data_IF_611282641061
#
_entry.id   IF_611282641061
#
_cell.length_a   1.000
_cell.length_b   1.000
_cell.length_c   1.000
_cell.angle_alpha   90.00
_cell.angle_beta   90.00
_cell.angle_gamma   90.00
#
_symmetry.space_group_name_H-M   'P 1'
#
loop_
_entity.id
_entity.type
_entity.pdbx_description
1 polymer ?
#
# COMPACT_ATOMS: atom_id res chain seq x y z
N UNK A 1 6.22 17.89 -2.96
CA UNK A 1 6.52 16.75 -3.31
C UNK A 1 5.53 15.64 -3.04
N UNK A 2 4.92 15.18 -3.98
CA UNK A 2 3.69 14.05 -3.92
C UNK A 2 4.47 12.64 -3.20
N UNK A 3 3.96 12.04 -2.28
CA UNK A 3 4.14 10.96 -2.00
C UNK A 3 3.20 9.95 -2.76
N UNK A 4 3.46 8.72 -3.27
CA UNK A 4 2.67 7.36 -3.50
C UNK A 4 3.03 6.40 -2.87
N UNK A 5 1.65 5.71 -1.93
CA UNK A 5 2.24 4.67 -1.16
C UNK A 5 1.55 3.39 -1.95
N UNK A 6 2.16 2.14 -1.53
CA UNK A 6 1.81 1.00 -2.09
C UNK A 6 1.76 -0.04 -1.15
N UNK A 7 1.15 -0.97 -1.02
CA UNK A 7 1.25 -2.51 -0.24
C UNK A 7 1.68 -3.19 -1.00
N UNK A 8 2.95 -3.83 0.05
CA UNK A 8 3.05 -5.48 -0.61
C UNK A 8 3.59 -6.35 0.46
N UNK A 9 2.88 -7.92 0.06
CA UNK A 9 2.53 -8.73 0.96
C UNK A 9 3.79 -9.82 0.15
N UNK A 10 3.84 -10.85 1.18
CA UNK A 10 4.71 -11.64 0.35
C UNK A 10 6.03 -11.26 -0.59
N UNK A 11 6.86 -10.09 -0.55
CA UNK A 11 7.90 -9.26 -1.48
C UNK A 11 6.98 -8.91 -2.68
N UNK A 12 5.86 -9.07 -2.72
CA UNK A 12 4.87 -8.62 -3.59
C UNK A 12 4.09 -7.49 -3.76
N UNK A 13 3.94 -7.18 -4.94
CA UNK A 13 3.22 -5.45 -4.94
C UNK A 13 1.50 -6.03 -4.99
N UNK A 14 0.91 -5.34 -3.90
CA UNK A 14 -0.52 -5.31 -3.71
C UNK A 14 -1.67 -4.60 -5.17
N UNK A 15 -0.71 -4.26 -5.64
CA UNK A 15 -1.49 -3.38 -6.43
C UNK A 15 -0.55 -1.86 -6.81
N UNK A 16 -1.13 -1.10 -7.70
CA UNK A 16 -0.03 0.17 -8.25
C UNK A 16 0.09 0.87 -7.39
N UNK A 17 0.96 2.06 -7.65
CA UNK A 17 1.56 3.06 -6.54
C UNK A 17 -0.01 3.95 -6.35
N UNK A 18 -0.48 4.04 -5.35
CA UNK A 18 -1.48 5.00 -5.27
C UNK A 18 -0.92 6.67 -4.06
N UNK A 19 -1.94 7.46 -4.88
CA UNK A 19 -1.89 8.73 -4.31
C UNK A 19 -1.59 8.95 -3.10
N UNK A 20 -2.85 8.38 -2.63
CA UNK A 20 -3.35 8.33 -1.45
C UNK A 20 -3.35 6.87 -0.45
N UNK A 21 -2.76 6.85 1.01
CA UNK A 21 -2.43 5.34 1.48
C UNK A 21 -3.51 4.58 1.64
N UNK A 22 -5.09 5.53 1.92
CA UNK A 22 -6.28 4.62 1.95
C UNK A 22 -6.52 4.08 1.22
N UNK A 23 -6.22 4.19 -0.24
CA UNK A 23 -6.33 3.80 -1.69
C UNK A 23 -5.21 2.28 -1.84
N UNK A 24 -4.03 2.74 -1.24
CA UNK A 24 -2.72 1.13 -1.04
C UNK A 24 -3.86 0.23 0.12
N UNK A 25 -4.09 0.67 0.92
CA UNK A 25 -4.68 0.15 1.97
C UNK A 25 -6.26 -0.99 1.73
N UNK A 26 -6.84 -0.26 0.54
CA UNK A 26 -8.18 -0.84 0.08
C UNK A 26 -7.46 -1.85 -1.19
N UNK A 27 -6.67 -1.68 -1.33
CA UNK A 27 -5.80 -2.64 -2.31
C UNK A 27 -5.57 -4.02 -1.67
N UNK A 28 -5.01 -3.62 -0.47
CA UNK A 28 -4.57 -4.95 0.59
C UNK A 28 -5.86 -5.44 1.21
N UNK A 29 -6.50 -4.79 1.21
CA UNK A 29 -8.07 -5.29 1.68
C UNK A 29 -8.85 -6.17 0.80
N UNK A 30 -8.90 -5.92 -0.87
CA UNK A 30 -8.95 -6.80 -1.42
C UNK A 30 -8.40 -7.61 -2.03
N UNK A 31 -7.22 -7.86 -1.95
CA UNK A 31 -6.67 -9.52 -1.51
C UNK A 31 -6.82 -10.01 -1.01
N UNK A 32 -6.99 -9.29 0.13
CA UNK A 32 -7.49 -10.22 1.92
C UNK A 32 -6.10 -10.20 2.47
N UNK A 33 -5.19 -8.99 2.14
CA UNK A 33 -3.86 -8.81 3.02
C UNK A 33 -4.46 -7.76 3.90
N UNK A 34 -5.08 -7.07 4.53
CA UNK A 34 -5.59 -6.19 5.50
C UNK A 34 -6.73 -5.96 5.66
N UNK A 35 -6.80 -5.04 6.75
CA UNK A 35 -8.52 -5.43 7.49
C UNK A 35 -8.41 -4.05 8.03
N UNK A 36 -9.52 -3.51 8.70
CA UNK A 36 -9.34 -2.32 9.58
C UNK A 36 -10.50 -3.34 10.73
N UNK A 37 -9.85 -2.65 11.62
CA UNK A 37 -10.28 -3.20 13.44
C UNK A 37 -11.54 -1.95 13.84
N UNK A 38 -12.11 -2.64 14.76
CA UNK A 38 -13.63 -2.05 15.22
C UNK A 38 -13.11 -0.54 15.82
N UNK A 39 -11.96 0.08 15.20
CA UNK A 39 -11.71 1.26 15.75
C UNK A 39 -11.17 2.32 14.82
N UNK A 40 -11.28 1.27 13.59
CA UNK A 40 -11.02 1.91 11.93
C UNK A 40 -9.30 1.95 12.03
N UNK A 41 -8.78 1.31 12.92
CA UNK A 41 -7.04 1.09 12.34
C UNK A 41 -6.93 0.05 11.53
N UNK A 42 -5.84 0.15 10.24
CA UNK A 42 -6.08 -0.77 9.44
C UNK A 42 -4.31 -1.63 10.19
N UNK A 43 -4.96 -2.76 9.48
CA UNK A 43 -3.72 -3.86 10.12
C UNK A 43 -3.55 -4.57 8.83
N UNK A 44 -2.17 -5.55 9.10
CA UNK A 44 -1.73 -6.41 7.84
C UNK A 44 -2.19 -7.64 8.31
N UNK A 45 -2.63 -8.14 7.48
CA UNK A 45 -2.60 -9.98 7.90
C UNK A 45 -1.61 -11.05 7.90
N UNK A 46 -0.53 -10.39 7.13
CA UNK A 46 0.52 -11.61 6.53
C UNK A 46 2.02 -10.49 6.52
N UNK A 47 2.87 -11.61 6.64
CA UNK A 47 4.28 -10.43 5.89
C UNK A 47 4.08 -9.43 4.93
N UNK A 48 3.75 -8.21 5.48
CA UNK A 48 3.31 -7.19 4.81
C UNK A 48 3.59 -5.62 5.30
N UNK A 49 3.94 -4.73 4.23
CA UNK A 49 4.29 -3.33 4.27
C UNK A 49 3.84 -2.58 3.99
N UNK A 50 3.40 -1.16 4.33
CA UNK A 50 3.19 -0.25 3.37
C UNK A 50 4.23 0.65 3.33
N UNK A 51 4.88 0.39 1.87
CA UNK A 51 5.54 1.14 1.13
C UNK A 51 4.94 2.72 0.59
N UNK A 52 6.34 3.46 0.64
CA UNK A 52 6.18 5.19 0.44
C UNK A 52 7.14 5.32 -0.65
N UNK A 53 7.07 6.13 -1.56
CA UNK A 53 7.97 6.60 -2.35
C UNK A 53 7.61 8.03 -3.14
N UNK A 54 8.69 8.71 -3.38
CA UNK A 54 8.34 10.07 -4.41
C UNK A 54 7.83 9.87 -5.37
N UNK A 55 6.92 10.52 -6.15
CA UNK A 55 6.17 10.55 -7.37
C UNK A 55 7.36 10.59 -8.42
N UNK A 56 8.15 11.73 -7.83
CA UNK A 56 9.32 12.22 -8.92
C UNK A 56 10.00 10.85 -9.01
N UNK A 57 10.10 9.90 -8.34
CA UNK A 57 11.70 8.69 -8.42
C UNK A 57 10.78 7.52 -8.85
N UNK A 58 9.36 7.53 -9.01
CA UNK A 58 8.49 6.24 -9.88
C UNK A 58 9.20 6.30 -11.49
N UNK A 59 9.26 7.88 -11.62
CA UNK A 59 9.41 8.00 -12.84
C UNK A 59 10.69 7.41 -13.67
N UNK A 60 11.82 7.57 -12.83
CA UNK A 60 12.90 7.12 -13.04
C UNK A 60 13.16 5.55 -13.38
N UNK A 61 12.30 4.73 -12.27
CA UNK A 61 12.16 3.34 -12.51
C UNK A 61 11.49 2.86 -13.43
N UNK A 62 10.25 3.39 -14.22
CA UNK A 62 9.75 3.01 -15.52
C UNK A 62 10.34 2.80 -16.64
#
# INVERSE_FOLDING_TARGET
MALLYRVVAFQKPCGPWRPKRRQAEQDAIYQGWGEYDEWGQFWLNAPARVEWIREADVRLSA
#
